data_IF_837726747765
#
_entry.id   IF_837726747765
#
_cell.length_a   1.000
_cell.length_b   1.000
_cell.length_c   1.000
_cell.angle_alpha   90.00
_cell.angle_beta   90.00
_cell.angle_gamma   90.00
#
_symmetry.space_group_name_H-M   'P 1'
#
loop_
_entity.id
_entity.type
_entity.pdbx_description
1 polymer ?
#
# COMPACT_ATOMS: atom_id res chain seq x y z
N UNK A 1 -1.17 12.74 -6.58
CA UNK A 1 -1.12 12.63 -5.64
C UNK A 1 -0.91 11.11 -4.87
N UNK A 2 -0.70 10.90 -3.20
CA UNK A 2 -0.73 9.85 -2.76
C UNK A 2 -1.93 9.28 -2.79
N UNK A 3 -2.23 7.92 -3.08
CA UNK A 3 -3.06 7.54 -2.82
C UNK A 3 -3.12 6.49 -1.20
N UNK A 4 -2.81 7.53 -0.33
CA UNK A 4 -3.11 7.03 1.33
C UNK A 4 -4.39 6.33 0.95
N UNK A 5 -4.51 4.65 1.38
CA UNK A 5 -5.71 4.02 2.14
C UNK A 5 -6.51 4.76 2.85
N UNK A 6 -7.49 4.76 2.03
CA UNK A 6 -8.45 6.18 3.32
C UNK A 6 -8.37 5.19 4.74
N UNK A 7 -8.24 6.18 5.53
CA UNK A 7 -8.68 6.05 7.37
C UNK A 7 -10.27 5.59 7.40
N UNK A 8 -10.92 4.93 6.33
CA UNK A 8 -12.27 4.97 6.17
C UNK A 8 -12.60 3.47 5.89
N UNK A 9 -13.35 2.16 6.21
CA UNK A 9 -13.57 0.96 6.10
C UNK A 9 -13.65 1.03 4.81
N UNK A 10 -13.68 0.10 4.05
CA UNK A 10 -13.89 -0.44 2.83
C UNK A 10 -14.65 -1.50 2.48
N UNK A 11 -15.60 -1.30 1.67
CA UNK A 11 -16.46 -2.66 1.23
C UNK A 11 -15.80 -3.10 0.11
N UNK A 12 -15.23 -4.14 -0.03
CA UNK A 12 -14.97 -4.72 -1.39
C UNK A 12 -16.33 -5.47 -2.34
N UNK A 13 -16.83 -5.93 -1.42
CA UNK A 13 -18.11 -7.17 -1.97
C UNK A 13 -19.29 -6.61 -1.10
N UNK A 14 -20.41 -6.57 -1.41
CA UNK A 14 -21.85 -6.70 -0.54
C UNK A 14 -22.50 -7.91 -1.13
N UNK A 15 -22.91 -8.87 -0.89
CA UNK A 15 -23.72 -9.49 -1.77
C UNK A 15 -25.38 -9.17 -0.31
N UNK A 16 -26.17 -9.35 -0.85
CA UNK A 16 -27.55 -9.02 -0.46
C UNK A 16 -28.60 -10.17 -1.06
N UNK A 17 -28.57 -10.96 -0.05
CA UNK A 17 -29.38 -12.14 -0.25
C UNK A 17 -30.65 -11.89 0.08
N UNK A 18 -31.94 -12.25 -0.44
CA UNK A 18 -33.70 -12.10 -0.47
C UNK A 18 -33.70 -11.02 -0.42
N UNK A 19 -34.24 -10.25 -1.34
CA UNK A 19 -35.03 -9.18 -1.73
C UNK A 19 -35.89 -9.20 -2.64
N UNK A 20 -37.01 -8.84 -2.63
CA UNK A 20 -38.15 -8.79 -3.00
C UNK A 20 -38.19 -7.53 -3.96
N UNK A 21 -37.21 -6.44 -4.28
CA UNK A 21 -36.93 -5.55 -5.28
C UNK A 21 -35.82 -5.54 -5.88
N UNK A 22 -35.80 -4.65 -6.49
CA UNK A 22 -34.86 -4.58 -7.62
C UNK A 22 -33.45 -4.35 -7.51
N UNK A 23 -32.68 -5.40 -7.83
CA UNK A 23 -31.17 -5.61 -7.31
C UNK A 23 -30.72 -4.42 -6.94
N UNK A 24 -30.25 -3.52 -8.04
CA UNK A 24 -29.27 -2.31 -8.10
C UNK A 24 -29.90 -1.34 -7.19
N UNK A 25 -30.97 -1.01 -7.25
CA UNK A 25 -31.84 0.35 -6.18
C UNK A 25 -31.12 -0.38 -4.80
N UNK A 26 -31.55 -1.76 -4.42
CA UNK A 26 -31.15 -2.47 -3.10
C UNK A 26 -29.89 -1.79 -2.92
N UNK A 27 -28.63 -2.09 -3.85
CA UNK A 27 -27.27 -2.61 -3.26
C UNK A 27 -26.76 -0.81 -3.33
N UNK A 28 -27.40 0.06 -4.37
CA UNK A 28 -27.37 1.66 -4.17
C UNK A 28 -27.77 1.96 -2.62
N UNK A 29 -28.65 1.41 -2.06
CA UNK A 29 -29.52 1.74 -0.59
C UNK A 29 -28.59 1.15 0.60
N UNK A 30 -27.66 0.12 0.12
CA UNK A 30 -27.07 -0.53 1.10
C UNK A 30 -25.84 -0.36 1.11
N UNK A 31 -25.30 0.18 0.13
CA UNK A 31 -24.00 1.07 0.11
C UNK A 31 -23.85 2.01 0.59
N UNK A 32 -25.00 2.86 0.16
CA UNK A 32 -25.30 4.56 0.69
C UNK A 32 -25.32 4.16 2.15
N UNK A 33 -25.96 3.63 2.85
CA UNK A 33 -26.17 3.26 4.69
C UNK A 33 -24.86 2.81 5.17
N UNK A 34 -24.14 1.85 4.32
CA UNK A 34 -22.72 1.53 4.88
C UNK A 34 -21.87 2.12 5.29
N UNK A 35 -21.99 3.05 3.90
CA UNK A 35 -20.85 4.25 3.92
C UNK A 35 -21.52 5.58 5.00
N UNK A 36 -22.46 5.57 5.82
CA UNK A 36 -22.64 6.25 6.85
C UNK A 36 -22.36 6.14 7.83
N UNK A 37 -21.57 4.84 8.34
CA UNK A 37 -21.35 3.78 9.48
C UNK A 37 -19.53 4.09 9.99
N UNK A 38 -19.41 4.55 10.78
CA UNK A 38 -18.16 4.10 11.11
C UNK A 38 -17.66 3.33 11.69
N UNK A 39 -17.70 1.92 10.43
CA UNK A 39 -16.98 0.70 10.68
C UNK A 39 -15.64 0.48 11.13
N UNK A 40 -15.57 0.43 12.92
CA UNK A 40 -14.25 0.21 12.86
C UNK A 40 -13.33 1.41 13.51
N UNK A 41 -13.97 2.40 13.92
CA UNK A 41 -12.95 3.72 14.18
C UNK A 41 -13.10 3.88 16.03
N UNK A 42 -13.73 2.99 16.57
CA UNK A 42 -13.42 2.48 17.93
C UNK A 42 -12.98 1.25 18.55
N UNK A 43 -12.59 0.51 17.62
CA UNK A 43 -11.71 -0.26 17.96
C UNK A 43 -10.54 -0.63 17.17
N UNK A 44 -10.43 -0.69 16.12
CA UNK A 44 -9.53 -0.31 15.29
C UNK A 44 -8.76 0.79 15.66
N UNK A 45 -7.38 0.73 15.85
CA UNK A 45 -6.08 1.57 16.01
C UNK A 45 -6.14 2.59 14.65
N UNK A 46 -6.50 3.88 15.00
CA UNK A 46 -6.55 4.53 13.03
C UNK A 46 -5.25 4.26 12.21
N UNK A 47 -4.01 4.03 12.75
CA UNK A 47 -3.20 3.80 11.48
C UNK A 47 -3.43 1.94 11.30
N UNK A 48 -4.47 0.91 12.36
CA UNK A 48 -4.13 -0.71 12.11
C UNK A 48 -5.18 -1.04 10.94
N UNK A 49 -4.67 -1.85 9.74
CA UNK A 49 -5.49 -2.19 8.91
C UNK A 49 -6.28 -3.56 9.35
N UNK A 50 -7.44 -3.80 9.26
CA UNK A 50 -7.94 -4.88 9.49
C UNK A 50 -9.50 -5.42 8.26
N UNK A 51 -8.40 -6.34 7.72
CA UNK A 51 -9.08 -7.13 6.88
C UNK A 51 -10.20 -8.18 6.76
N UNK A 52 -11.05 -8.09 6.53
CA UNK A 52 -12.33 -9.44 7.09
C UNK A 52 -12.50 -10.21 5.76
N UNK A 53 -12.50 -11.44 6.05
CA UNK A 53 -13.19 -12.17 4.54
C UNK A 53 -14.07 -12.11 4.41
N UNK A 54 -15.08 -12.29 5.43
CA UNK A 54 -16.54 -12.38 4.84
C UNK A 54 -17.53 -11.92 6.21
N UNK A 55 -17.99 -10.89 6.33
CA UNK A 55 -19.01 -10.20 7.03
C UNK A 55 -20.54 -10.81 7.13
N UNK A 56 -20.54 -11.70 7.99
CA UNK A 56 -22.12 -12.17 7.67
C UNK A 56 -22.97 -10.63 8.61
N UNK A 57 -24.72 -10.46 7.95
CA UNK A 57 -25.49 -9.57 8.65
C UNK A 57 -25.28 -10.17 10.46
N UNK A 58 -25.10 -9.42 11.03
CA UNK A 58 -25.10 -9.74 12.20
C UNK A 58 -26.64 -9.78 13.22
N UNK A 59 -27.26 -9.30 12.80
CA UNK A 59 -29.12 -9.76 12.96
C UNK A 59 -29.97 -9.43 11.96
N UNK A 60 -29.57 -10.79 11.49
CA UNK A 60 -30.79 -10.72 10.30
C UNK A 60 -32.18 -9.91 10.30
N UNK A 61 -32.39 -9.44 9.18
CA UNK A 61 -33.86 -9.28 9.39
C UNK A 61 -34.29 -7.50 9.95
N UNK A 62 -33.03 -7.21 10.60
CA UNK A 62 -33.35 -5.52 10.99
C UNK A 62 -32.88 -4.34 9.97
N UNK A 63 -31.90 -5.01 9.32
CA UNK A 63 -31.77 -4.56 8.08
C UNK A 63 -33.14 -3.65 6.97
N UNK A 64 -33.67 -2.84 7.09
CA UNK A 64 -35.13 -2.86 6.29
C UNK A 64 -34.81 -2.01 4.82
N UNK A 65 -34.26 -2.66 3.61
CA UNK A 65 -33.61 -2.19 2.37
C UNK A 65 -34.72 -1.61 1.70
N UNK A 66 -36.20 -1.89 1.77
CA UNK A 66 -37.00 -1.99 0.94
C UNK A 66 -38.27 -0.25 0.88
N UNK A 67 -37.63 0.05 2.27
CA UNK A 67 -38.28 1.98 2.94
C UNK A 67 -37.75 3.00 2.22
N UNK A 68 -38.66 4.32 2.01
CA UNK A 68 -37.68 5.46 1.30
C UNK A 68 -37.28 6.10 2.33
N UNK A 69 -37.71 5.52 3.98
CA UNK A 69 -37.18 6.30 4.86
C UNK A 69 -36.52 5.09 5.54
N UNK A 70 -35.28 5.70 5.39
CA UNK A 70 -34.25 4.04 5.65
C UNK A 70 -33.50 4.34 7.06
N UNK A 71 -33.96 3.56 8.07
CA UNK A 71 -33.13 3.87 9.24
C UNK A 71 -32.15 3.02 9.54
N UNK A 72 -31.32 3.11 10.34
CA UNK A 72 -30.42 2.15 10.62
C UNK A 72 -30.67 1.92 12.51
N UNK A 73 -31.10 0.65 12.58
CA UNK A 73 -31.50 -0.05 13.63
C UNK A 73 -30.48 -0.03 14.36
N UNK A 74 -30.19 0.93 16.21
CA UNK A 74 -29.12 0.89 17.01
C UNK A 74 -28.65 -0.09 17.17
N UNK A 75 -29.66 -1.64 17.19
CA UNK A 75 -29.54 -2.98 17.54
C UNK A 75 -28.46 -3.50 16.61
N UNK A 76 -29.08 -3.33 15.98
CA UNK A 76 -28.12 -4.08 14.28
C UNK A 76 -26.47 -3.50 14.15
N UNK A 77 -26.71 -1.96 14.62
CA UNK A 77 -24.86 -1.00 14.63
C UNK A 77 -24.57 -1.97 15.36
N UNK A 78 -24.82 -1.91 17.32
CA UNK A 78 -23.73 -2.41 18.24
C UNK A 78 -23.84 -3.79 17.98
N UNK A 79 -24.20 -4.53 17.12
CA UNK A 79 -24.29 -5.94 17.08
C UNK A 79 -22.94 -6.25 15.88
N UNK A 80 -22.83 -5.33 14.97
CA UNK A 80 -22.45 -5.08 13.77
C UNK A 80 -20.27 -4.81 14.55
N UNK A 81 -20.37 -3.51 15.57
CA UNK A 81 -19.54 -3.60 16.12
C UNK A 81 -18.90 -4.24 17.19
N UNK A 82 -19.73 -4.89 18.47
CA UNK A 82 -19.75 -6.45 18.36
C UNK A 82 -18.72 -7.56 17.73
N UNK A 83 -19.22 -8.10 16.61
CA UNK A 83 -18.65 -8.33 15.16
C UNK A 83 -17.38 -8.34 14.91
N UNK A 84 -17.30 -6.93 14.32
CA UNK A 84 -15.90 -6.39 14.26
C UNK A 84 -14.93 -6.46 15.36
N UNK A 85 -16.02 -6.31 16.37
CA UNK A 85 -14.28 -6.59 17.61
C UNK A 85 -14.06 -7.58 17.47
N UNK A 86 -15.14 -9.04 17.77
CA UNK A 86 -14.81 -10.22 17.27
C UNK A 86 -13.38 -10.86 16.75
N UNK A 87 -14.03 -10.23 15.43
CA UNK A 87 -12.93 -10.50 14.17
C UNK A 87 -11.87 -9.75 14.54
N UNK A 88 -11.23 -8.51 14.87
CA UNK A 88 -10.37 -7.55 15.30
C UNK A 88 -9.22 -8.59 16.37
N UNK A 89 -9.85 -9.35 17.49
CA UNK A 89 -9.44 -10.25 18.30
C UNK A 89 -8.81 -11.31 18.00
N UNK A 90 -9.72 -11.97 17.11
CA UNK A 90 -8.99 -12.91 16.30
C UNK A 90 -8.12 -13.44 15.20
N UNK A 91 -8.08 -11.88 14.69
CA UNK A 91 -7.37 -11.97 13.64
C UNK A 91 -5.72 -11.73 13.43
N UNK A 92 -5.14 -12.96 12.72
CA UNK A 92 -3.79 -13.20 12.45
C UNK A 92 -3.37 -11.97 12.14
N UNK A 93 -2.42 -12.17 12.76
CA UNK A 93 -1.43 -10.71 12.62
C UNK A 93 0.04 -11.48 11.72
N UNK A 94 0.60 -10.52 11.00
CA UNK A 94 1.92 -10.86 10.06
C UNK A 94 3.07 -11.68 10.81
N UNK A 95 3.60 -12.42 11.02
CA UNK A 95 4.74 -12.71 11.66
C UNK A 95 5.98 -13.03 10.70
N UNK A 96 6.80 -11.80 10.87
CA UNK A 96 8.32 -11.68 9.68
C UNK A 96 7.00 -12.60 8.48
N UNK A 97 6.35 -11.39 7.97
CA UNK A 97 6.10 -11.24 6.46
C UNK A 97 4.77 -12.84 6.42
N UNK A 98 4.46 -13.28 7.29
CA UNK A 98 3.86 -15.02 7.10
C UNK A 98 2.29 -14.78 7.61
N UNK A 99 1.17 -15.20 6.91
CA UNK A 99 0.40 -14.90 7.21
C UNK A 99 -0.44 -16.30 6.89
N UNK A 100 -1.25 -17.29 7.95
CA UNK A 100 -1.95 -18.20 7.70
C UNK A 100 -3.21 -18.18 6.89
N UNK A 101 -2.88 -19.02 5.99
CA UNK A 101 -3.77 -19.21 4.57
C UNK A 101 -5.57 -18.78 5.24
N UNK A 102 -5.99 -19.78 6.07
CA UNK A 102 -7.07 -19.96 7.46
C UNK A 102 -7.70 -19.29 7.76
N UNK A 103 -7.00 -17.69 7.60
CA UNK A 103 -7.25 -16.93 8.54
C UNK A 103 -8.99 -16.14 7.82
N UNK A 104 -9.67 -15.66 9.03
CA UNK A 104 -10.81 -15.06 8.36
C UNK A 104 -11.05 -13.54 8.42
N UNK A 105 -9.98 -13.33 9.46
CA UNK A 105 -9.33 -11.91 9.66
C UNK A 105 -7.58 -11.44 9.83
N UNK A 106 -7.27 -10.58 9.07
CA UNK A 106 -5.96 -10.35 8.73
C UNK A 106 -5.61 -9.29 9.76
N UNK A 107 -5.16 -8.95 10.62
CA UNK A 107 -4.75 -7.28 11.11
C UNK A 107 -3.13 -7.07 11.15
N UNK A 108 -3.22 -5.90 10.30
CA UNK A 108 -2.03 -5.15 9.68
C UNK A 108 -1.98 -3.63 11.19
N UNK A 109 -1.07 -3.64 11.56
CA UNK A 109 -0.58 -2.61 12.44
C UNK A 109 -0.36 -1.44 11.54
N UNK A 110 -0.06 -1.24 10.74
CA UNK A 110 -0.24 -0.28 9.87
C UNK A 110 0.08 -0.34 8.52
N UNK A 111 0.28 0.77 7.73
CA UNK A 111 0.29 1.07 6.24
C UNK A 111 1.54 0.16 5.25
N UNK A 112 2.77 0.39 6.81
CA UNK A 112 3.92 0.03 6.29
C UNK A 112 4.40 -1.48 6.33
N UNK A 113 3.97 -2.14 7.68
CA UNK A 113 3.50 -3.63 7.44
C UNK A 113 3.08 -4.33 6.48
N UNK A 114 1.56 -3.72 6.42
CA UNK A 114 0.49 -4.52 4.98
C UNK A 114 1.69 -4.26 3.39
N UNK A 115 2.26 -3.06 3.21
CA UNK A 115 3.21 -3.08 2.21
C UNK A 115 4.41 -4.15 1.86
N UNK A 116 5.18 -4.24 3.21
CA UNK A 116 6.07 -5.24 3.61
C UNK A 116 5.71 -6.63 3.17
N UNK A 117 4.30 -7.08 3.58
CA UNK A 117 3.89 -8.15 3.43
C UNK A 117 3.60 -8.42 2.01
N UNK A 118 2.88 -7.41 1.11
CA UNK A 118 2.46 -7.27 0.03
C UNK A 118 3.44 -7.79 -0.92
N UNK A 119 5.26 -6.74 -0.53
CA UNK A 119 6.00 -6.89 -1.16
C UNK A 119 6.42 -8.32 -1.11
N UNK A 120 6.95 -9.21 -0.31
CA UNK A 120 7.36 -10.72 -0.10
C UNK A 120 6.06 -11.05 -0.72
N UNK A 121 4.95 -11.37 -0.51
CA UNK A 121 4.36 -12.09 -1.48
C UNK A 121 4.33 -11.96 -3.13
N UNK A 122 4.47 -10.57 -3.62
CA UNK A 122 4.70 -10.42 -4.72
C UNK A 122 5.99 -10.94 -5.08
N UNK A 123 7.02 -10.97 -4.50
CA UNK A 123 8.55 -11.03 -5.33
C UNK A 123 8.21 -12.68 -5.23
N UNK A 124 7.57 -13.83 -3.90
CA UNK A 124 6.78 -15.12 -4.06
C UNK A 124 6.28 -15.36 -4.86
N UNK A 125 5.51 -14.26 -5.79
CA UNK A 125 4.64 -14.94 -6.93
C UNK A 125 3.31 -15.43 -5.63
N UNK A 126 2.63 -15.16 -4.64
CA UNK A 126 2.04 -15.83 -4.12
C UNK A 126 0.49 -14.96 -3.75
N UNK A 127 1.18 -13.63 -3.83
CA UNK A 127 0.08 -12.15 -3.34
C UNK A 127 -0.96 -12.46 -4.54
N UNK A 128 -0.91 -13.05 -5.56
CA UNK A 128 -2.55 -13.43 -5.88
C UNK A 128 -3.31 -14.88 -5.81
N UNK A 129 -2.71 -15.83 -4.79
CA UNK A 129 -3.66 -16.92 -4.17
C UNK A 129 -3.83 -16.43 -2.74
N UNK A 130 -3.61 -15.06 -2.07
CA UNK A 130 -3.77 -15.06 -0.75
C UNK A 130 -5.44 -14.21 -0.94
N UNK A 131 -6.73 -14.87 -0.64
CA UNK A 131 -7.59 -14.30 -0.15
C UNK A 131 -7.87 -12.29 -0.27
N UNK A 132 -6.78 -12.44 0.73
CA UNK A 132 -6.88 -10.87 1.58
C UNK A 132 -6.23 -9.61 0.27
N UNK A 133 -5.24 -10.23 -0.26
CA UNK A 133 -4.74 -9.44 -1.66
C UNK A 133 -5.75 -9.75 -2.67
N UNK A 134 -6.66 -10.17 -3.21
CA UNK A 134 -6.97 -10.40 -4.55
C UNK A 134 -8.23 -9.12 -3.73
N UNK A 135 -8.82 -9.41 -2.22
CA UNK A 135 -9.99 -8.77 -1.61
C UNK A 135 -9.55 -6.84 -2.18
N UNK A 136 -8.03 -6.90 -1.62
CA UNK A 136 -7.34 -5.25 -1.51
C UNK A 136 -7.04 -5.08 -3.40
N UNK A 137 -6.79 -5.86 -3.94
CA UNK A 137 -6.21 -5.80 -5.51
C UNK A 137 -7.07 -5.88 -6.38
N UNK A 138 -8.53 -6.24 -6.15
CA UNK A 138 -9.65 -6.05 -6.96
C UNK A 138 -10.26 -4.91 -7.18
N UNK A 139 -9.75 -3.88 -6.22
CA UNK A 139 -10.10 -2.23 -6.08
C UNK A 139 -9.43 -1.62 -7.25
N UNK A 140 -8.49 -2.09 -7.36
CA UNK A 140 -7.20 -1.64 -8.50
C UNK A 140 -7.09 -2.37 -10.11
N UNK A 141 -8.75 -2.98 -10.23
CA UNK A 141 -8.70 -3.87 -11.63
C UNK A 141 -8.93 -2.94 -12.26
N UNK A 142 -7.75 -2.43 -13.37
CA UNK A 142 -7.92 -1.89 -14.69
C UNK A 142 -6.62 -1.50 -14.79
N UNK A 143 -5.51 -1.94 -14.16
CA UNK A 143 -3.84 -1.73 -14.78
C UNK A 143 -3.47 -3.07 -14.19
N UNK A 144 -3.25 -3.69 -16.02
CA UNK A 144 -2.31 -4.79 -16.22
C UNK A 144 -1.20 -5.25 -15.61
N UNK A 145 -0.69 -4.46 -15.05
CA UNK A 145 0.99 -4.59 -14.69
C UNK A 145 1.43 -3.52 -13.97
N UNK A 146 1.14 -3.70 -12.54
CA UNK A 146 0.90 -3.21 -11.35
C UNK A 146 2.43 -4.09 -10.95
N UNK A 147 3.80 -2.97 -11.24
CA UNK A 147 5.00 -3.76 -10.40
C UNK A 147 5.09 -4.00 -9.14
N UNK A 148 5.86 -4.37 -8.72
CA UNK A 148 6.32 -3.86 -6.99
C UNK A 148 6.94 -2.44 -6.70
N UNK A 149 7.68 -2.01 -7.51
CA UNK A 149 8.04 -0.28 -7.98
C UNK A 149 6.94 0.34 -7.98
N UNK A 150 5.59 0.52 -8.67
CA UNK A 150 4.61 1.04 -9.06
C UNK A 150 3.71 1.09 -7.74
N UNK A 151 3.83 0.37 -6.41
CA UNK A 151 3.06 0.06 -5.23
C UNK A 151 3.83 1.36 -4.24
N UNK A 152 5.23 0.87 -4.56
CA UNK A 152 6.26 1.19 -3.69
C UNK A 152 6.19 2.75 -4.24
N UNK A 153 5.89 3.82 -4.98
CA UNK A 153 5.88 4.78 -4.99
C UNK A 153 4.86 5.26 -4.85
N UNK A 154 3.32 5.01 -4.78
CA UNK A 154 2.15 5.41 -4.48
C UNK A 154 1.98 5.81 -2.94
N UNK A 155 2.78 4.84 -2.17
CA UNK A 155 3.28 4.87 -0.74
C UNK A 155 4.53 4.89 -0.23
N UNK A 156 5.48 6.05 -0.93
CA UNK A 156 6.44 6.43 -0.74
C UNK A 156 6.75 7.07 0.93
N UNK A 157 6.15 7.81 1.35
CA UNK A 157 5.65 7.94 2.79
C UNK A 157 5.94 6.93 3.65
N UNK A 158 5.82 5.92 3.27
CA UNK A 158 5.64 4.70 4.32
C UNK A 158 6.78 3.91 3.68
N UNK A 159 7.94 4.23 3.01
CA UNK A 159 8.39 3.31 2.50
C UNK A 159 10.07 3.34 3.23
N UNK A 160 10.29 4.77 4.52
CA UNK A 160 11.00 4.53 5.60
C UNK A 160 10.67 3.42 6.82
N UNK A 161 9.59 3.46 7.03
CA UNK A 161 8.73 2.03 8.09
C UNK A 161 8.72 0.95 7.28
N UNK A 162 8.85 0.71 5.98
CA UNK A 162 8.30 0.01 5.28
C UNK A 162 9.84 -0.96 5.15
N UNK A 163 11.34 -0.50 4.95
CA UNK A 163 12.47 -1.16 4.85
C UNK A 163 13.00 -1.12 6.05
N UNK A 164 12.47 -0.61 6.86
CA UNK A 164 12.76 -0.57 8.59
C UNK A 164 12.39 -2.16 9.34
N UNK A 165 11.28 -2.01 8.77
CA UNK A 165 11.02 -3.56 8.99
C UNK A 165 11.03 -4.59 8.01
N UNK A 166 11.17 -4.39 7.24
CA UNK A 166 12.31 -5.58 5.98
C UNK A 166 13.43 -6.07 6.84
N UNK A 167 14.02 -5.10 6.51
CA UNK A 167 15.42 -5.17 7.68
C UNK A 167 15.68 -5.60 8.68
N UNK A 168 14.29 -5.46 10.02
CA UNK A 168 14.57 -6.15 10.94
C UNK A 168 14.06 -7.47 11.03
N UNK A 169 13.69 -7.95 9.54
CA UNK A 169 12.62 -9.78 9.15
C UNK A 169 13.99 -9.96 8.46
N UNK A 170 15.35 -9.52 8.30
CA UNK A 170 16.15 -9.87 7.13
C UNK A 170 16.02 -10.36 6.24
N UNK A 171 15.20 -9.28 5.70
CA UNK A 171 14.46 -9.64 4.23
C UNK A 171 14.55 -8.69 3.19
N UNK A 172 14.70 -7.69 3.64
CA UNK A 172 15.09 -6.23 2.46
C UNK A 172 15.89 -6.72 1.54
N UNK A 173 16.95 -7.18 1.68
CA UNK A 173 17.79 -8.10 0.34
C UNK A 173 17.28 -8.47 -0.43
N UNK A 174 16.84 -9.50 -0.18
CA UNK A 174 15.64 -10.42 -1.39
C UNK A 174 14.70 -9.14 -1.76
N UNK A 175 13.64 -8.53 -1.20
CA UNK A 175 13.05 -7.17 -1.75
C UNK A 175 13.37 -6.54 -2.56
N UNK A 176 14.36 -6.01 -2.62
CA UNK A 176 15.15 -4.77 -3.32
C UNK A 176 16.01 -5.64 -4.86
N UNK A 177 16.32 -6.68 -4.28
CA UNK A 177 17.09 -7.54 -5.48
C UNK A 177 16.04 -7.47 -6.83
N UNK A 178 14.54 -7.48 -6.48
CA UNK A 178 13.53 -7.87 -7.76
C UNK A 178 13.24 -6.12 -8.18
N UNK A 179 13.31 -5.22 -7.30
CA UNK A 179 13.95 -4.26 -8.42
C UNK A 179 14.93 -3.94 -9.30
N UNK A 180 14.22 -2.98 -10.50
CA UNK A 180 15.39 -2.81 -11.27
C UNK A 180 16.55 -1.62 -11.00
N UNK A 181 17.40 -1.09 -11.55
CA UNK A 181 18.49 0.06 -10.71
C UNK A 181 17.54 1.45 -10.96
N UNK A 182 16.81 1.32 -12.50
CA UNK A 182 15.74 1.94 -12.64
C UNK A 182 14.79 2.66 -12.01
N UNK A 183 14.39 1.83 -11.69
CA UNK A 183 12.61 1.56 -10.58
C UNK A 183 13.79 1.95 -8.97
N UNK A 184 14.82 1.54 -8.65
CA UNK A 184 15.41 1.85 -7.42
C UNK A 184 15.99 3.39 -7.32
N UNK A 185 16.57 3.90 -8.28
CA UNK A 185 16.35 5.02 -8.69
C UNK A 185 15.47 6.43 -8.77
N UNK A 186 13.83 5.90 -9.34
CA UNK A 186 13.52 6.26 -9.22
C UNK A 186 12.56 6.29 -7.72
N UNK A 187 12.44 5.27 -7.48
CA UNK A 187 11.58 5.22 -5.86
C UNK A 187 12.78 6.54 -5.24
N UNK A 188 14.21 6.37 -4.75
CA UNK A 188 15.03 6.82 -4.52
C UNK A 188 14.72 8.64 -4.57
N UNK A 189 14.57 9.12 -5.68
CA UNK A 189 14.13 10.32 -6.16
C UNK A 189 13.09 10.73 -5.67
N UNK A 190 11.73 9.84 -5.44
CA UNK A 190 10.45 10.32 -4.58
C UNK A 190 10.74 10.70 -3.51
N UNK A 191 11.56 9.81 -2.54
CA UNK A 191 11.52 9.56 -1.07
C UNK A 191 12.25 10.75 -1.05
N UNK A 192 13.36 11.17 -1.25
CA UNK A 192 14.51 12.39 -1.32
C UNK A 192 13.19 14.12 -1.59
N UNK A 193 12.31 13.61 -2.59
CA UNK A 193 11.34 15.00 -2.75
C UNK A 193 10.52 14.73 -1.80
N UNK A 194 9.49 13.37 -1.18
CA UNK A 194 8.35 13.29 0.08
C UNK A 194 8.97 13.99 0.98
N UNK A 195 10.20 13.71 1.49
CA UNK A 195 10.80 14.11 2.73
C UNK A 195 11.40 15.90 2.29
N UNK A 196 11.12 16.21 1.22
CA UNK A 196 12.08 17.53 1.09
C UNK A 196 13.73 17.68 1.15
N UNK A 197 14.05 16.35 1.22
CA UNK A 197 16.30 16.38 0.97
C UNK A 197 16.36 16.57 0.23
N UNK A 198 16.28 17.69 -0.92
CA UNK A 198 16.58 18.42 -2.06
C UNK A 198 18.14 18.45 -2.43
N UNK A 199 18.50 18.83 -1.04
CA UNK A 199 19.68 19.08 -1.04
C UNK A 199 21.09 18.23 -1.28
N UNK A 200 20.26 16.63 -1.29
CA UNK A 200 21.51 15.53 -1.80
C UNK A 200 21.67 15.38 -2.95
N UNK A 201 20.87 16.01 -3.80
CA UNK A 201 20.92 15.53 -5.40
C UNK A 201 22.11 15.88 -6.14
N UNK A 202 22.78 16.46 -6.12
CA UNK A 202 23.91 16.89 -6.81
C UNK A 202 24.76 16.14 -7.37
N UNK A 203 24.58 14.93 -7.12
CA UNK A 203 25.10 13.39 -7.59
C UNK A 203 23.71 12.16 -8.16
N UNK A 204 22.94 12.24 -8.64
CA UNK A 204 22.19 10.91 -8.80
C UNK A 204 21.35 12.02 -9.93
N UNK A 205 21.57 10.34 -10.92
CA UNK A 205 21.12 11.34 -12.53
C UNK A 205 19.90 10.78 -12.75
N UNK A 206 19.11 11.06 -13.62
CA UNK A 206 17.91 11.42 -13.94
C UNK A 206 17.01 10.52 -13.75
N UNK A 207 16.18 10.11 -13.44
CA UNK A 207 15.07 9.28 -12.89
C UNK A 207 14.24 8.80 -14.37
N UNK A 208 13.83 7.62 -14.45
CA UNK A 208 12.57 7.52 -15.50
C UNK A 208 11.25 7.87 -15.04
N UNK A 209 10.70 8.34 -15.62
CA UNK A 209 9.57 9.02 -16.06
C UNK A 209 7.85 8.03 -15.97
N UNK A 210 7.51 7.94 -14.74
CA UNK A 210 6.26 7.16 -14.50
C UNK A 210 5.36 7.32 -14.99
N UNK A 211 4.62 6.80 -15.88
CA UNK A 211 2.98 7.39 -16.32
C UNK A 211 2.81 7.53 -15.31
N UNK A 212 2.40 9.25 -15.20
CA UNK A 212 1.67 9.34 -14.17
C UNK A 212 -0.25 9.46 -14.69
N UNK A 213 -1.26 9.00 -13.65
CA UNK A 213 -2.13 8.80 -14.38
C UNK A 213 -3.16 10.49 -14.56
N UNK A 214 -3.60 10.50 -15.72
CA UNK A 214 -3.94 11.83 -15.99
C UNK A 214 -5.17 11.65 -16.21
N UNK A 215 -6.38 12.99 -15.52
CA UNK A 215 -6.89 13.01 -15.71
C UNK A 215 -7.36 14.20 -16.90
N UNK A 216 -8.94 13.84 -17.97
CA UNK A 216 -8.22 14.61 -19.27
C UNK A 216 -8.45 15.92 -18.69
N UNK A 217 -7.41 16.92 -19.73
CA UNK A 217 -7.90 17.68 -20.70
C UNK A 217 -6.91 18.89 -20.98
N UNK A 218 -7.27 19.19 -22.40
CA UNK A 218 -6.72 20.47 -23.27
C UNK A 218 -4.82 20.06 -23.37
N UNK A 219 -4.48 19.54 -24.73
CA UNK A 219 -3.66 19.98 -25.83
C UNK A 219 -3.22 21.24 -25.46
N UNK A 220 -2.29 21.81 -25.43
CA UNK A 220 -1.59 23.30 -25.97
C UNK A 220 0.35 22.44 -26.55
N UNK A 221 0.50 22.52 -27.66
CA UNK A 221 1.46 22.50 -28.41
C UNK A 221 2.69 24.19 -28.20
N UNK A 222 3.79 23.76 -27.62
CA UNK A 222 5.10 24.17 -27.89
C UNK A 222 6.20 23.46 -27.97
N UNK A 223 6.77 23.27 -29.27
CA UNK A 223 8.34 22.66 -29.50
C UNK A 223 9.00 24.40 -28.86
N UNK A 224 10.47 23.46 -28.46
CA UNK A 224 11.63 23.79 -29.21
C UNK A 224 12.78 23.50 -28.59
N UNK A 225 13.69 22.91 -29.27
CA UNK A 225 15.47 22.79 -29.46
C UNK A 225 15.75 22.02 -28.49
N UNK A 226 16.68 21.39 -28.76
CA UNK A 226 17.78 20.29 -28.34
C UNK A 226 18.87 21.44 -28.19
N UNK A 227 19.96 20.76 -26.75
CA UNK A 227 21.52 21.19 -27.61
C UNK A 227 22.18 20.31 -26.68
N UNK A 228 23.12 19.32 -26.65
CA UNK A 228 23.51 18.48 -26.43
C UNK A 228 25.20 19.45 -26.06
N UNK A 229 25.80 18.98 -24.65
CA UNK A 229 27.33 18.31 -25.00
C UNK A 229 27.39 17.80 -24.73
N UNK A 230 28.49 16.62 -25.18
CA UNK A 230 29.68 15.61 -25.34
C UNK A 230 30.31 15.25 -23.92
N UNK A 231 30.83 14.67 -23.49
CA UNK A 231 31.21 13.98 -21.89
C UNK A 231 32.64 14.33 -21.90
N UNK A 232 32.42 15.02 -20.79
CA UNK A 232 34.11 15.12 -19.96
C UNK A 232 34.14 14.00 -19.12
N UNK A 233 35.13 13.40 -18.83
CA UNK A 233 36.06 12.14 -18.38
C UNK A 233 36.03 12.19 -16.68
N UNK A 234 35.75 11.43 -16.44
CA UNK A 234 36.53 10.63 -15.23
C UNK A 234 37.48 11.23 -14.41
N UNK A 235 36.59 11.83 -13.18
CA UNK A 235 37.38 11.99 -11.86
C UNK A 235 37.30 11.11 -10.94
N UNK A 236 37.65 10.26 -10.31
CA UNK A 236 37.06 9.05 -9.64
C UNK A 236 37.49 9.50 -7.96
N UNK A 237 36.74 10.57 -7.84
CA UNK A 237 36.49 10.78 -6.22
C UNK A 237 36.09 9.39 -5.55
N UNK A 238 36.97 9.42 -4.77
CA UNK A 238 37.06 8.14 -3.19
C UNK A 238 35.96 8.55 -2.76
N UNK A 239 34.73 8.21 -3.20
CA UNK A 239 33.21 8.34 -2.29
C UNK A 239 33.66 7.88 -1.00
N UNK A 240 33.31 8.94 0.41
CA UNK A 240 33.82 8.70 1.76
C UNK A 240 32.91 7.47 1.48
N UNK A 241 33.11 6.71 2.87
CA UNK A 241 31.98 5.66 3.50
C UNK A 241 30.47 6.56 3.85
N UNK A 242 29.40 6.07 3.40
CA UNK A 242 28.49 6.76 3.60
C UNK A 242 28.35 6.91 5.03
N UNK A 243 27.69 7.86 5.56
CA UNK A 243 26.91 7.78 6.93
C UNK A 243 26.19 6.88 7.87
N UNK A 244 25.65 6.56 6.94
CA UNK A 244 24.89 5.17 7.27
C UNK A 244 25.41 3.52 7.28
N UNK A 245 26.82 3.97 6.58
CA UNK A 245 27.70 2.71 6.84
C UNK A 245 27.39 1.66 8.27
N UNK A 246 27.39 2.51 9.34
CA UNK A 246 27.29 1.72 10.41
C UNK A 246 26.07 1.05 11.00
N UNK A 247 25.06 0.90 10.66
CA UNK A 247 24.00 0.98 10.51
C UNK A 247 23.88 -0.37 9.25
N UNK A 248 24.42 -0.85 8.64
CA UNK A 248 24.17 -1.43 7.37
C UNK A 248 25.11 -2.51 7.53
N UNK A 249 25.84 -3.16 8.52
CA UNK A 249 26.85 -3.79 8.93
C UNK A 249 26.32 -5.45 9.08
N UNK A 250 25.61 -4.88 9.11
CA UNK A 250 24.58 -6.83 9.44
C UNK A 250 23.44 -7.23 7.93
N UNK A 251 23.64 -6.06 6.83
CA UNK A 251 23.04 -6.10 6.08
C UNK A 251 24.24 -6.70 4.14
N UNK A 252 24.70 -7.76 4.13
CA UNK A 252 25.83 -7.77 2.96
C UNK A 252 25.99 -7.19 1.66
N UNK A 253 26.55 -6.15 2.09
CA UNK A 253 27.64 -5.69 0.87
C UNK A 253 27.39 -6.01 -0.51
N UNK A 254 27.10 -7.28 -0.46
CA UNK A 254 28.03 -8.08 -1.83
C UNK A 254 26.65 -8.46 -2.91
N UNK A 255 25.45 -8.21 -2.21
CA UNK A 255 24.35 -8.85 -2.88
C UNK A 255 23.32 -7.49 -3.43
N UNK A 256 23.96 -6.27 -2.99
CA UNK A 256 22.71 -4.67 -3.51
C UNK A 256 23.83 -3.76 -4.23
N UNK A 257 23.49 -3.37 -5.18
CA UNK A 257 23.77 -2.21 -6.24
C UNK A 257 24.07 -1.32 -5.08
N UNK A 258 24.79 -0.18 -5.02
CA UNK A 258 24.99 1.33 -4.32
C UNK A 258 24.16 1.84 -4.33
N UNK A 259 23.15 2.01 -5.57
CA UNK A 259 21.67 2.62 -5.16
C UNK A 259 21.01 1.99 -4.39
N UNK A 260 20.70 0.59 -4.44
CA UNK A 260 20.06 -0.23 -3.50
C UNK A 260 20.16 -0.02 -1.69
N UNK A 261 21.63 -0.03 -1.75
CA UNK A 261 22.31 0.33 -0.55
C UNK A 261 22.09 1.70 -0.41
N UNK A 262 21.96 2.98 -0.81
CA UNK A 262 21.96 4.08 -0.47
C UNK A 262 20.42 4.12 -0.36
N UNK A 263 18.97 3.79 -0.82
CA UNK A 263 17.78 3.55 -0.54
C UNK A 263 17.86 2.97 0.38
N UNK A 264 18.31 2.27 1.13
CA UNK A 264 17.88 1.48 2.26
C UNK A 264 18.43 2.25 3.91
N UNK A 265 20.29 2.65 3.23
CA UNK A 265 20.49 3.85 4.04
C UNK A 265 19.56 4.94 4.59
N UNK A 266 19.02 5.31 3.65
CA UNK A 266 18.50 6.58 3.84
C UNK A 266 17.19 6.35 4.64
N UNK A 267 16.67 5.28 3.98
CA UNK A 267 15.41 4.57 4.93
C UNK A 267 15.05 4.20 6.03
N UNK A 268 16.68 4.01 6.64
CA UNK A 268 16.66 3.31 8.10
C UNK A 268 17.36 4.62 9.28
N UNK A 269 17.87 6.17 8.55
CA UNK A 269 17.38 7.69 8.91
C UNK A 269 16.75 8.56 9.27
N UNK A 270 15.64 7.64 8.54
CA UNK A 270 14.45 8.58 8.55
C UNK A 270 13.57 8.12 9.20
#
# INVERSE_FOLDING_TARGET
MVTTIPAQAVINRLQICNTKTPALATQLRASALLNQIDLGGKIVPPAAILIIRDLADPLVGHLQLGSAQMRLDPQWIRALDARVAAYYRRAVRPERGYIASEAASVLFQDEAELLACLALDLVSGRAFHHWWWQAMLRSYRGQAQMTLAWHLAQSAIQLPALLSLLAAWSLAPHVLAKLTDDETTALLSLLLRSYKLVDFRAEVRTAPQWPQVQSPVHVATARRHSEVPAPMEGTTQKMHDPPWQPWLQHVAHHSLSDERFALLGLSLTL
#
